data_IF_604891631132
#
_entry.id   IF_604891631132
#
_cell.length_a   1.000
_cell.length_b   1.000
_cell.length_c   1.000
_cell.angle_alpha   90.00
_cell.angle_beta   90.00
_cell.angle_gamma   90.00
#
_symmetry.space_group_name_H-M   'P 1'
#
loop_
_entity.id
_entity.type
_entity.pdbx_description
1 polymer ?
#
# COMPACT_ATOMS: atom_id res chain seq x y z
N UNK A 1 29.23 11.88 22.50
CA UNK A 1 28.18 11.22 21.10
C UNK A 1 28.07 9.75 21.03
N UNK A 2 26.85 9.05 21.65
CA UNK A 2 26.39 7.47 21.24
C UNK A 2 26.66 7.48 20.02
N UNK A 3 27.40 6.68 19.63
CA UNK A 3 27.17 5.54 18.25
C UNK A 3 25.87 5.61 17.82
N UNK A 4 25.11 5.80 17.22
CA UNK A 4 24.03 5.21 16.54
C UNK A 4 24.16 3.44 16.35
N UNK A 5 22.93 2.80 17.19
CA UNK A 5 23.47 1.55 17.12
C UNK A 5 22.74 0.68 15.89
N UNK A 6 24.21 -0.30 15.93
CA UNK A 6 24.07 -0.92 14.28
C UNK A 6 22.32 -1.81 13.87
N UNK A 7 22.04 -1.03 12.94
CA UNK A 7 20.85 -0.94 12.22
C UNK A 7 21.02 -3.16 12.00
N UNK A 8 20.76 -3.79 13.23
CA UNK A 8 20.23 -5.05 12.59
C UNK A 8 18.85 -5.57 12.25
N UNK A 9 18.39 -6.10 11.22
CA UNK A 9 17.52 -6.18 10.18
C UNK A 9 16.91 -8.14 10.66
N UNK A 10 15.86 -7.83 11.18
CA UNK A 10 15.03 -8.98 11.50
C UNK A 10 13.45 -9.04 10.58
N UNK A 11 13.16 -10.04 10.65
CA UNK A 11 12.19 -10.89 9.26
C UNK A 11 10.84 -11.28 10.01
N UNK A 12 9.46 -10.89 9.79
CA UNK A 12 8.65 -12.08 10.23
C UNK A 12 8.04 -11.88 8.89
N UNK A 13 7.06 -13.15 8.84
CA UNK A 13 6.28 -13.29 7.77
C UNK A 13 4.75 -13.87 8.16
N UNK A 14 3.84 -13.19 7.36
CA UNK A 14 2.65 -13.50 7.14
C UNK A 14 1.44 -14.12 5.99
N UNK A 15 0.81 -15.05 6.14
CA UNK A 15 -0.20 -15.36 5.26
C UNK A 15 -0.97 -14.47 5.22
N UNK A 16 -1.49 -14.47 4.22
CA UNK A 16 -2.83 -12.90 4.24
C UNK A 16 -3.62 -13.88 3.01
N UNK A 17 -4.41 -12.85 2.37
CA UNK A 17 -4.91 -12.95 1.24
C UNK A 17 -4.62 -12.41 -0.30
N UNK A 18 -3.55 -11.95 -0.01
CA UNK A 18 -2.43 -11.38 -1.12
C UNK A 18 -1.44 -12.65 -1.53
N UNK A 19 -1.64 -13.31 -0.57
CA UNK A 19 -0.43 -14.33 -0.61
C UNK A 19 1.02 -14.43 0.28
N UNK A 20 1.85 -14.33 0.77
CA UNK A 20 2.85 -13.97 1.58
C UNK A 20 3.54 -12.95 1.72
N UNK A 21 3.30 -12.21 3.16
CA UNK A 21 3.95 -11.24 3.18
C UNK A 21 4.91 -10.77 4.26
N UNK A 22 6.00 -10.42 3.65
CA UNK A 22 7.35 -10.50 4.39
C UNK A 22 7.80 -9.24 5.02
N UNK A 23 7.93 -8.87 6.03
CA UNK A 23 7.98 -7.60 6.96
C UNK A 23 9.63 -7.58 7.55
N UNK A 24 10.46 -6.74 6.88
CA UNK A 24 11.91 -6.74 7.71
C UNK A 24 11.95 -5.30 8.39
N UNK A 25 12.77 -5.22 8.88
CA UNK A 25 12.98 -4.25 10.28
C UNK A 25 14.13 -4.01 11.63
N UNK A 26 14.09 -3.15 12.08
CA UNK A 26 15.45 -3.44 13.43
C UNK A 26 14.17 -2.50 14.51
N UNK A 27 15.24 -2.26 15.48
CA UNK A 27 14.38 -1.83 16.59
C UNK A 27 14.04 -0.19 16.46
N UNK A 28 14.33 0.36 15.41
CA UNK A 28 14.31 1.69 15.04
C UNK A 28 12.83 1.71 14.05
N UNK A 29 12.44 0.29 13.74
CA UNK A 29 11.32 0.52 12.71
C UNK A 29 11.32 -0.58 11.39
N UNK A 30 10.28 -0.23 10.91
CA UNK A 30 9.96 -1.46 9.74
C UNK A 30 11.06 -0.49 7.97
N UNK A 31 11.86 -1.32 7.85
CA UNK A 31 12.42 -0.73 6.58
C UNK A 31 11.83 -1.26 5.43
N UNK A 32 11.36 -2.47 5.56
CA UNK A 32 10.53 -3.41 3.67
C UNK A 32 9.13 -4.23 4.68
N UNK A 33 7.99 -3.84 3.00
CA UNK A 33 7.42 -5.05 3.33
C UNK A 33 7.36 -5.68 1.59
N UNK A 34 7.59 -6.97 2.15
CA UNK A 34 7.32 -7.67 0.16
C UNK A 34 6.33 -8.41 0.55
N UNK A 35 5.39 -8.41 -0.41
CA UNK A 35 4.10 -9.13 -1.07
C UNK A 35 4.50 -10.23 -1.87
N UNK A 36 4.52 -11.36 -1.80
CA UNK A 36 5.04 -12.46 -2.76
C UNK A 36 3.51 -12.87 -2.58
N UNK A 37 2.90 -12.31 -4.11
CA UNK A 37 1.82 -13.28 -4.80
C UNK A 37 2.13 -14.76 -5.65
N UNK A 38 1.32 -15.55 -5.66
CA UNK A 38 0.64 -16.83 -5.93
C UNK A 38 -0.33 -17.03 -7.26
N UNK A 39 -0.45 -15.90 -6.87
CA UNK A 39 -1.55 -15.26 -8.15
C UNK A 39 -2.99 -15.82 -8.22
N UNK A 40 -2.76 -16.19 -6.78
CA UNK A 40 -4.46 -16.82 -6.09
C UNK A 40 -4.38 -15.38 -5.15
N UNK A 41 -5.84 -14.79 -5.35
CA UNK A 41 -6.20 -13.08 -4.50
C UNK A 41 -7.34 -14.44 -3.52
N UNK A 42 -7.34 -14.57 -2.62
CA UNK A 42 -8.55 -15.12 -1.08
C UNK A 42 -9.17 -13.46 -1.23
N UNK A 43 -10.77 -14.99 -1.55
CA UNK A 43 -12.07 -13.57 -1.24
C UNK A 43 -12.01 -13.69 -0.37
N UNK A 44 -11.75 -14.57 0.73
CA UNK A 44 -11.76 -14.86 2.28
C UNK A 44 -10.81 -14.36 3.25
N UNK A 45 -11.21 -12.67 4.22
CA UNK A 45 -10.01 -12.36 4.96
C UNK A 45 -9.53 -13.37 5.87
N UNK A 46 -10.25 -14.44 6.17
CA UNK A 46 -10.28 -15.55 7.43
C UNK A 46 -8.96 -15.80 7.39
N UNK A 47 -8.31 -16.12 6.85
CA UNK A 47 -6.58 -17.18 6.52
C UNK A 47 -5.30 -16.42 6.67
N UNK A 48 -5.78 -14.81 7.32
CA UNK A 48 -4.46 -14.76 8.18
C UNK A 48 -4.10 -14.91 9.52
N UNK A 49 -2.82 -15.69 9.38
CA UNK A 49 -1.85 -16.07 9.94
C UNK A 49 -0.16 -15.41 10.27
N UNK A 50 0.39 -15.44 11.39
CA UNK A 50 2.15 -15.32 11.46
C UNK A 50 2.37 -17.00 11.30
N UNK A 51 3.25 -16.76 10.15
CA UNK A 51 3.95 -17.98 10.40
C UNK A 51 5.11 -18.33 11.18
N UNK A 52 5.88 -17.24 11.64
CA UNK A 52 6.77 -17.04 12.25
C UNK A 52 6.88 -17.02 13.88
N UNK A 53 7.45 -17.74 14.82
CA UNK A 53 7.75 -17.16 16.18
C UNK A 53 7.88 -16.05 16.81
N UNK A 54 7.28 -15.35 17.31
CA UNK A 54 7.25 -13.87 18.06
C UNK A 54 8.68 -14.12 19.08
N UNK A 55 9.88 -14.83 19.05
CA UNK A 55 11.07 -15.03 19.90
C UNK A 55 12.24 -13.71 19.43
N UNK A 56 12.16 -13.03 20.26
CA UNK A 56 13.73 -12.00 19.98
C UNK A 56 12.83 -11.27 18.43
N UNK A 57 11.83 -10.83 18.62
CA UNK A 57 11.50 -10.15 17.12
C UNK A 57 10.65 -8.27 18.10
N UNK A 58 11.68 -7.81 17.00
CA UNK A 58 11.59 -6.23 17.48
C UNK A 58 10.56 -5.38 17.99
N UNK A 59 10.03 -5.01 18.52
CA UNK A 59 8.23 -4.51 18.55
C UNK A 59 7.89 -3.92 18.08
N UNK A 60 8.40 -3.25 16.84
CA UNK A 60 8.41 -2.38 15.74
C UNK A 60 7.50 -3.37 14.59
N UNK A 61 8.33 -4.41 14.48
CA UNK A 61 7.51 -5.78 13.51
C UNK A 61 6.55 -6.49 14.30
N UNK A 62 6.03 -6.44 15.37
CA UNK A 62 5.11 -6.93 15.88
C UNK A 62 4.03 -6.42 15.51
N UNK A 63 4.20 -4.52 16.05
CA UNK A 63 3.23 -4.09 15.88
C UNK A 63 2.80 -3.86 14.05
N UNK A 64 3.49 -4.05 13.12
CA UNK A 64 3.45 -4.18 12.14
C UNK A 64 2.25 -5.84 11.43
N UNK A 65 3.08 -6.50 12.31
CA UNK A 65 2.45 -7.49 12.13
C UNK A 65 1.12 -7.35 12.76
N UNK A 66 0.66 -7.10 13.49
CA UNK A 66 -0.77 -6.39 14.34
C UNK A 66 -1.70 -5.99 13.86
N UNK A 67 -1.04 -4.65 12.81
CA UNK A 67 -1.85 -3.43 11.89
C UNK A 67 -1.98 -4.69 10.43
N UNK A 68 -1.45 -5.48 10.16
CA UNK A 68 -1.66 -6.37 9.05
C UNK A 68 -2.83 -7.06 8.97
N UNK A 69 -2.40 -8.17 10.34
CA UNK A 69 -3.47 -8.70 10.73
C UNK A 69 -4.91 -7.71 11.05
N UNK A 70 -4.89 -6.60 11.79
CA UNK A 70 -6.21 -5.96 11.72
C UNK A 70 -6.63 -5.22 10.00
N UNK A 71 -5.95 -5.49 9.37
CA UNK A 71 -6.14 -4.47 8.03
C UNK A 71 -6.67 -5.20 6.86
N UNK A 72 -6.52 -7.00 7.66
CA UNK A 72 -7.42 -7.64 6.52
C UNK A 72 -8.47 -8.54 7.25
N UNK A 73 -8.59 -8.45 8.52
CA UNK A 73 -9.56 -8.78 9.28
C UNK A 73 -10.65 -8.31 9.78
N UNK A 74 -10.42 -7.07 10.30
CA UNK A 74 -10.97 -6.22 11.61
C UNK A 74 -10.63 -4.77 10.87
N UNK A 75 -10.97 -4.16 9.71
CA UNK A 75 -10.21 -2.91 9.52
C UNK A 75 -10.70 -1.67 10.44
N UNK A 76 -11.62 -1.92 11.23
CA UNK A 76 -12.68 -0.58 12.16
C UNK A 76 -11.31 -0.79 13.70
N UNK A 77 -10.62 -1.62 14.01
CA UNK A 77 -9.49 -1.31 14.81
C UNK A 77 -8.67 -0.62 14.50
N UNK A 78 -8.30 -0.17 13.16
CA UNK A 78 -7.17 0.61 12.60
C UNK A 78 -7.17 1.88 13.38
N UNK A 79 -8.31 2.22 13.60
CA UNK A 79 -8.95 3.84 14.43
C UNK A 79 -8.25 3.54 15.26
N UNK A 80 -7.50 2.80 16.33
CA UNK A 80 -7.12 2.40 17.75
C UNK A 80 -6.25 2.23 17.75
N UNK A 81 -5.61 1.39 16.57
CA UNK A 81 -4.48 0.27 16.23
C UNK A 81 -3.27 1.43 16.20
N UNK A 82 -2.47 0.98 16.71
CA UNK A 82 -0.42 1.79 16.72
C UNK A 82 0.00 1.56 15.36
N UNK A 83 0.61 2.10 14.77
CA UNK A 83 1.91 2.88 13.49
C UNK A 83 2.86 1.86 13.80
N UNK A 84 3.33 1.49 12.96
CA UNK A 84 4.97 1.02 13.07
C UNK A 84 6.24 2.41 12.92
N UNK A 85 6.85 2.64 13.71
CA UNK A 85 8.00 3.57 13.28
C UNK A 85 8.42 2.95 11.80
N UNK A 86 8.75 4.09 11.21
CA UNK A 86 9.22 3.56 9.97
C UNK A 86 10.71 3.94 9.67
N UNK A 87 11.75 2.78 9.12
CA UNK A 87 13.20 3.63 9.05
C UNK A 87 14.05 2.72 7.84
N UNK A 88 13.52 2.83 6.64
CA UNK A 88 13.91 3.03 5.61
C UNK A 88 14.55 3.93 5.14
N UNK A 89 15.60 4.18 4.49
CA UNK A 89 16.73 5.48 3.93
C UNK A 89 15.47 6.21 3.05
N UNK A 90 15.29 5.55 2.14
CA UNK A 90 14.31 6.55 1.41
C UNK A 90 12.94 7.44 1.82
N UNK A 91 12.95 7.14 3.30
CA UNK A 91 11.83 7.96 4.29
C UNK A 91 12.28 8.73 4.89
N UNK A 92 13.41 8.58 5.37
CA UNK A 92 14.46 9.11 6.33
C UNK A 92 15.31 10.41 5.50
N UNK A 93 15.36 10.74 4.44
CA UNK A 93 15.81 11.61 3.80
C UNK A 93 15.17 12.67 2.78
N UNK A 94 15.59 13.86 2.88
CA UNK A 94 14.97 15.16 2.67
C UNK A 94 14.73 14.90 0.84
N UNK A 95 13.58 14.26 0.83
CA UNK A 95 13.71 13.91 -0.94
C UNK A 95 12.18 14.44 -1.13
N UNK A 96 11.95 14.97 -2.40
CA UNK A 96 10.40 14.67 -3.14
C UNK A 96 9.79 13.23 -2.90
N UNK A 97 10.18 12.64 -3.18
CA UNK A 97 9.69 10.76 -3.24
C UNK A 97 9.06 10.61 -1.66
N UNK A 98 10.57 11.04 -0.69
CA UNK A 98 10.50 10.91 0.70
C UNK A 98 8.93 11.85 1.42
N UNK A 99 8.60 13.11 0.80
CA UNK A 99 7.60 13.94 1.57
C UNK A 99 6.28 13.40 0.74
N UNK A 100 6.55 12.91 -0.47
CA UNK A 100 5.47 12.37 -1.18
C UNK A 100 4.72 11.01 -0.53
N UNK A 101 5.15 10.25 -0.32
CA UNK A 101 5.15 9.13 0.66
C UNK A 101 4.57 9.41 2.56
N UNK A 102 5.08 10.58 2.73
CA UNK A 102 4.65 10.91 4.05
C UNK A 102 3.24 11.45 4.07
N UNK A 103 3.45 12.26 2.96
CA UNK A 103 1.88 13.29 2.73
C UNK A 103 1.17 12.33 2.21
N UNK A 104 1.22 11.11 1.88
CA UNK A 104 0.16 9.97 1.54
C UNK A 104 0.02 9.06 2.78
N UNK A 105 0.90 8.64 3.10
CA UNK A 105 0.52 7.87 4.62
C UNK A 105 -0.29 9.21 5.60
N UNK A 106 0.15 10.20 5.87
CA UNK A 106 -0.73 11.10 6.78
C UNK A 106 -2.13 11.79 6.59
N UNK A 107 -2.06 11.72 5.37
CA UNK A 107 -3.73 12.38 4.73
C UNK A 107 -4.35 11.22 4.25
N UNK A 108 -4.66 9.93 3.41
CA UNK A 108 -5.47 9.38 3.18
C UNK A 108 -5.25 7.90 3.86
N UNK A 109 -7.01 8.08 4.17
CA UNK A 109 -7.26 7.06 4.74
C UNK A 109 -7.73 6.25 4.07
N UNK A 110 -8.17 4.78 5.32
CA UNK A 110 -8.80 4.02 4.51
C UNK A 110 -10.11 3.95 4.11
N UNK A 111 -10.43 3.40 2.73
CA UNK A 111 -11.62 3.28 2.12
C UNK A 111 -11.19 4.94 1.40
N UNK A 112 -10.45 6.02 1.47
CA UNK A 112 -10.49 6.70 0.38
C UNK A 112 -9.49 6.63 -0.82
N UNK A 113 -9.44 7.39 -1.87
CA UNK A 113 -8.49 7.35 -2.65
C UNK A 113 -8.40 8.89 -3.08
N UNK A 114 -6.60 8.89 -3.62
CA UNK A 114 -6.16 10.26 -3.84
C UNK A 114 -5.89 10.42 -5.62
N UNK A 115 -5.74 11.55 -6.53
CA UNK A 115 -5.44 11.27 -7.29
C UNK A 115 -4.12 11.55 -7.85
N UNK A 116 -2.84 11.26 -8.75
CA UNK A 116 -1.68 11.47 -8.75
C UNK A 116 -1.56 12.69 -8.75
N UNK A 117 -2.38 13.52 -9.47
CA UNK A 117 -2.55 15.43 -9.62
C UNK A 117 -2.42 16.01 -8.06
N UNK A 118 -3.53 15.61 -7.59
CA UNK A 118 -3.94 15.90 -6.07
C UNK A 118 -2.54 15.75 -5.08
N UNK A 119 -2.39 14.52 -5.09
CA UNK A 119 -1.09 14.33 -4.44
C UNK A 119 0.38 14.69 -4.49
N UNK A 120 0.71 15.06 -5.75
CA UNK A 120 1.43 16.06 -6.33
C UNK A 120 1.18 17.55 -5.61
N UNK A 121 0.24 18.17 -5.97
CA UNK A 121 0.08 19.60 -5.09
C UNK A 121 0.06 19.02 -3.85
N UNK A 122 -0.13 18.48 -2.81
CA UNK A 122 -0.02 18.38 -1.37
C UNK A 122 1.27 18.14 -1.22
N UNK A 123 1.73 17.25 -1.76
CA UNK A 123 3.36 17.19 -1.47
C UNK A 123 4.65 18.29 -1.94
N UNK A 124 4.00 19.10 -2.65
CA UNK A 124 4.36 20.67 -2.84
C UNK A 124 4.78 21.21 -4.37
N UNK A 125 4.40 20.16 -5.07
CA UNK A 125 4.61 20.49 -6.68
C UNK A 125 3.46 19.74 -7.73
N UNK A 126 2.70 20.95 -8.15
CA UNK A 126 1.31 20.54 -8.55
C UNK A 126 1.79 20.21 -10.11
N UNK A 127 2.91 20.11 -10.55
CA UNK A 127 3.19 19.57 -12.29
C UNK A 127 3.95 18.37 -12.04
N UNK A 128 3.97 17.88 -11.11
CA UNK A 128 4.87 16.51 -10.33
C UNK A 128 4.59 14.85 -10.43
N UNK A 129 3.09 15.20 -10.89
CA UNK A 129 2.10 13.93 -11.00
C UNK A 129 3.10 12.54 -11.62
N UNK A 130 3.77 12.64 -12.49
CA UNK A 130 4.77 11.83 -12.98
C UNK A 130 5.68 11.24 -12.20
N UNK A 131 6.68 12.61 -11.35
CA UNK A 131 7.13 11.78 -10.61
C UNK A 131 6.30 11.55 -9.40
N UNK A 132 5.31 11.71 -8.62
CA UNK A 132 4.53 11.32 -7.62
C UNK A 132 4.38 9.52 -8.15
N UNK A 133 3.90 8.94 -9.54
CA UNK A 133 3.94 7.77 -10.16
C UNK A 133 5.23 6.65 -9.84
N UNK A 134 6.42 7.83 -9.94
CA UNK A 134 7.97 7.31 -9.30
C UNK A 134 7.86 6.79 -7.91
N UNK A 135 7.35 7.74 -7.14
CA UNK A 135 7.16 7.51 -5.85
C UNK A 135 6.58 6.43 -4.99
N UNK A 136 5.84 5.98 -6.17
CA UNK A 136 4.90 4.78 -5.82
C UNK A 136 5.90 4.04 -5.87
N UNK A 137 6.14 3.66 -6.72
CA UNK A 137 7.15 2.28 -7.41
C UNK A 137 8.14 2.19 -6.30
N UNK A 138 8.66 3.23 -5.32
CA UNK A 138 9.56 3.17 -4.41
C UNK A 138 9.63 2.85 -3.27
N UNK A 139 7.84 2.71 -3.10
CA UNK A 139 7.11 2.81 -1.61
C UNK A 139 7.98 1.29 -1.39
N UNK A 140 8.46 1.61 0.07
CA UNK A 140 9.47 0.45 0.71
C UNK A 140 8.60 -0.19 1.41
N UNK A 141 7.54 0.08 1.92
CA UNK A 141 6.51 -0.34 2.62
C UNK A 141 4.98 -0.16 2.25
N UNK A 142 4.68 -0.99 1.51
CA UNK A 142 3.23 -1.14 0.85
C UNK A 142 2.17 -1.32 2.18
N UNK A 143 0.69 -1.06 1.45
CA UNK A 143 0.09 -1.39 2.69
C UNK A 143 -0.36 -0.20 3.69
N UNK A 144 1.07 -0.09 4.32
CA UNK A 144 1.15 0.68 5.95
C UNK A 144 0.95 2.32 4.53
N UNK A 145 2.33 2.52 3.86
CA UNK A 145 2.13 3.72 3.14
C UNK A 145 0.92 3.12 2.07
N UNK A 146 -0.45 3.86 1.73
CA UNK A 146 -1.10 3.19 0.68
C UNK A 146 -0.87 3.40 -0.61
N UNK A 147 0.26 3.04 -0.92
CA UNK A 147 0.34 3.90 -2.83
C UNK A 147 -0.97 2.72 -3.42
N UNK A 148 -1.70 1.56 -2.95
CA UNK A 148 -2.21 0.94 -3.66
C UNK A 148 -3.86 2.29 -4.28
N UNK A 149 -4.20 3.39 -2.92
CA UNK A 149 -5.50 4.67 -2.87
C UNK A 149 -4.82 5.18 -3.94
N UNK A 150 -3.52 5.62 -4.41
CA UNK A 150 -3.61 6.76 -5.72
C UNK A 150 -4.45 6.18 -7.05
N UNK A 151 -4.93 6.90 -7.50
CA UNK A 151 -5.50 6.43 -8.56
C UNK A 151 -5.48 7.50 -9.33
N UNK A 152 -5.79 7.48 -11.02
CA UNK A 152 -6.08 8.29 -12.26
C UNK A 152 -6.91 9.37 -11.47
N UNK A 153 -6.63 10.30 -11.98
CA UNK A 153 -7.94 11.90 -11.90
C UNK A 153 -9.16 11.08 -12.59
N UNK A 154 -9.21 10.51 -13.99
CA UNK A 154 -10.50 9.85 -14.46
C UNK A 154 -11.17 8.24 -13.63
N UNK A 155 -10.99 8.59 -12.46
CA UNK A 155 -10.91 7.41 -11.58
C UNK A 155 -10.63 6.10 -12.00
N UNK A 156 -9.84 6.01 -12.90
CA UNK A 156 -9.10 4.64 -12.87
C UNK A 156 -7.98 4.10 -11.97
N UNK A 157 -7.57 2.62 -11.22
CA UNK A 157 -6.94 2.53 -10.79
C UNK A 157 -5.79 2.61 -10.89
N UNK A 158 -5.43 2.61 -12.73
CA UNK A 158 -3.97 2.55 -13.35
C UNK A 158 -2.76 1.65 -12.46
N UNK A 159 -1.47 1.97 -12.98
CA UNK A 159 -0.46 0.77 -12.68
C UNK A 159 -0.40 0.47 -11.48
N UNK A 160 -0.06 -0.67 -11.14
CA UNK A 160 0.42 -1.05 -10.00
C UNK A 160 1.37 -2.11 -9.70
N UNK A 161 2.64 -1.82 -9.00
CA UNK A 161 3.77 -2.84 -8.78
C UNK A 161 4.51 -3.46 -10.47
N UNK A 162 4.74 -1.68 -10.76
CA UNK A 162 5.34 -1.95 -12.34
C UNK A 162 4.36 -2.70 -13.73
N UNK A 163 2.55 -2.93 -13.15
CA UNK A 163 1.89 -3.02 -14.36
C UNK A 163 1.24 -4.77 -13.63
N UNK A 164 2.57 -5.42 -13.01
CA UNK A 164 1.66 -6.77 -12.49
C UNK A 164 0.70 -7.00 -11.30
N UNK A 165 0.37 -6.06 -10.86
CA UNK A 165 -0.22 -5.71 -9.49
C UNK A 165 -1.40 -5.37 -9.60
N UNK A 166 -1.90 -4.89 -10.57
CA UNK A 166 -3.11 -4.46 -11.10
C UNK A 166 -4.85 -4.67 -10.33
N UNK A 167 -4.56 -5.96 -10.67
CA UNK A 167 -5.65 -6.95 -9.78
C UNK A 167 -5.94 -6.79 -8.38
N UNK A 168 -4.43 -6.53 -8.14
CA UNK A 168 -3.86 -6.50 -6.64
C UNK A 168 -4.50 -4.99 -5.96
N UNK A 169 -4.29 -4.56 -6.86
CA UNK A 169 -4.61 -3.10 -6.73
C UNK A 169 -6.03 -3.23 -6.52
N UNK A 170 -7.08 -3.20 -7.32
CA UNK A 170 -8.30 -3.58 -7.34
C UNK A 170 -8.48 -4.39 -6.16
N UNK A 171 -8.50 -5.38 -5.86
CA UNK A 171 -8.71 -6.53 -4.76
C UNK A 171 -9.00 -5.16 -3.49
N UNK A 172 -7.72 -4.66 -3.42
CA UNK A 172 -7.19 -3.93 -2.02
C UNK A 172 -8.70 -2.72 -2.20
N UNK A 173 -8.83 -1.98 -2.99
CA UNK A 173 -9.28 -0.84 -3.12
C UNK A 173 -11.01 -1.32 -2.77
N UNK A 174 -11.46 -2.67 -3.36
CA UNK A 174 -12.81 -3.28 -2.73
C UNK A 174 -12.81 -3.64 -1.26
N UNK A 175 -11.40 -4.48 -1.08
CA UNK A 175 -11.20 -4.67 0.47
C UNK A 175 -12.13 -3.30 1.35
N UNK A 176 -11.08 -2.51 1.20
CA UNK A 176 -11.24 -1.47 1.91
C UNK A 176 -12.54 -0.54 1.82
N UNK A 177 -13.57 -0.80 0.91
CA UNK A 177 -15.25 -0.26 0.72
C UNK A 177 -15.94 -1.84 1.84
N UNK A 178 -15.43 -2.31 1.50
CA UNK A 178 -16.10 -3.77 2.26
C UNK A 178 -16.44 -3.59 3.42
N UNK A 179 -15.05 -3.16 3.87
CA UNK A 179 -14.36 -3.18 5.76
C UNK A 179 -14.99 -2.26 6.22
N UNK A 180 -16.28 -1.28 6.12
CA UNK A 180 -16.95 -0.60 6.52
C UNK A 180 -16.76 0.03 7.84
N UNK A 181 -15.63 0.79 6.82
CA UNK A 181 -15.11 1.72 7.71
C UNK A 181 -15.98 3.49 7.38
N UNK A 182 -16.69 4.27 8.55
CA UNK A 182 -17.22 5.27 8.11
C UNK A 182 -16.20 6.32 8.18
N UNK A 183 -15.94 6.72 6.93
CA UNK A 183 -15.22 7.97 6.62
C UNK A 183 -15.65 9.23 6.81
N UNK A 184 -15.58 10.09 7.74
CA UNK A 184 -15.46 11.64 7.25
C UNK A 184 -15.71 12.25 5.42
N UNK A 185 -16.80 13.02 5.59
CA UNK A 185 -17.50 13.43 4.34
C UNK A 185 -15.65 13.65 3.60
N UNK A 186 -15.84 13.38 2.35
CA UNK A 186 -14.95 13.41 1.48
C UNK A 186 -14.31 14.70 0.78
N UNK A 187 -13.15 15.22 1.60
CA UNK A 187 -12.77 16.29 0.89
C UNK A 187 -11.94 16.49 -0.27
N UNK A 188 -13.09 16.66 -1.32
CA UNK A 188 -12.64 16.72 -2.70
C UNK A 188 -12.09 15.13 -3.47
N UNK A 189 -12.70 14.04 -3.14
CA UNK A 189 -12.00 12.73 -3.72
C UNK A 189 -13.06 12.34 -5.28
N UNK A 190 -12.05 12.14 -6.13
CA UNK A 190 -12.95 11.45 -7.29
C UNK A 190 -13.54 10.20 -6.74
N UNK A 191 -14.47 10.14 -7.09
CA UNK A 191 -15.63 9.08 -7.59
C UNK A 191 -15.18 8.09 -8.13
N UNK A 192 -14.24 6.64 -7.20
CA UNK A 192 -13.81 5.77 -8.23
C UNK A 192 -14.77 4.68 -7.77
N UNK A 193 -16.03 3.57 -8.79
CA UNK A 193 -16.59 2.47 -8.80
C UNK A 193 -15.72 1.38 -8.75
N UNK A 194 -15.67 0.30 -7.63
CA UNK A 194 -14.68 -0.57 -7.76
C UNK A 194 -15.58 -1.57 -9.20
N UNK A 195 -16.53 -1.60 -9.38
CA UNK A 195 -17.34 -3.07 -10.32
C UNK A 195 -17.24 -2.39 -11.66
N UNK A 196 -17.10 -1.56 -12.12
CA UNK A 196 -16.86 -0.73 -13.17
C UNK A 196 -16.00 -0.19 -13.99
N UNK A 197 -14.88 0.47 -13.17
CA UNK A 197 -13.35 0.48 -13.17
C UNK A 197 -12.04 -0.18 -13.38
N UNK A 198 -12.08 -1.64 -12.72
CA UNK A 198 -11.86 -2.71 -12.68
C UNK A 198 -11.55 -3.91 -13.77
N UNK A 199 -13.21 -3.75 -14.40
CA UNK A 199 -12.80 -4.52 -15.33
C UNK A 199 -12.61 -4.32 -16.84
N UNK A 200 -12.86 -2.53 -16.97
CA UNK A 200 -11.95 -2.02 -18.08
C UNK A 200 -10.66 -2.28 -18.59
N UNK A 201 -9.96 -2.25 -17.50
CA UNK A 201 -8.33 -2.64 -17.08
C UNK A 201 -8.23 -4.19 -17.88
N UNK A 202 -8.95 -5.15 -17.80
CA UNK A 202 -8.85 -6.45 -18.26
C UNK A 202 -9.34 -7.06 -19.51
N UNK A 203 -10.15 -5.83 -20.14
CA UNK A 203 -11.01 -5.71 -21.26
C UNK A 203 -10.04 -5.58 -22.34
N UNK A 204 -9.19 -4.31 -21.87
CA UNK A 204 -8.18 -3.52 -22.87
C UNK A 204 -7.05 -4.74 -23.04
N UNK A 205 -6.99 -5.58 -22.37
CA UNK A 205 -5.61 -6.48 -22.44
C UNK A 205 -6.28 -8.25 -24.14
N UNK A 206 -7.54 -7.67 -24.09
CA UNK A 206 -8.02 -8.59 -25.17
C UNK A 206 -7.97 -7.73 -26.70
N UNK A 207 -7.84 -7.09 -26.78
CA UNK A 207 -8.14 -6.30 -28.22
C UNK A 207 -6.97 -5.30 -28.75
N UNK A 208 -5.65 -5.86 -27.88
CA UNK A 208 -4.20 -5.68 -28.51
C UNK A 208 -3.48 -6.88 -29.25
N UNK A 209 -4.28 -7.63 -29.33
CA UNK A 209 -3.76 -9.25 -30.09
C UNK A 209 -4.05 -9.39 -31.25
N UNK A 210 -4.73 -8.63 -32.15
CA UNK A 210 -5.57 -8.71 -33.46
C UNK A 210 -4.96 -7.62 -34.63
N UNK A 211 -3.93 -6.84 -34.27
CA UNK A 211 -3.52 -5.73 -35.46
C UNK A 211 -1.94 -6.37 -35.43
N UNK A 212 -1.06 -7.74 -35.83
CA UNK A 212 -0.13 -7.33 -36.12
C UNK A 212 0.14 -8.57 -37.28
N UNK A 213 -0.59 -8.89 -38.57
CA UNK A 213 -0.21 -9.23 -39.45
C UNK A 213 -1.94 -9.30 -40.07
N UNK A 214 -1.09 -8.24 -41.37
CA UNK A 214 -1.63 -7.61 -42.80
C UNK A 214 -0.43 -6.95 -43.53
#
# INVERSE_FOLDING_TARGET
MKRPNPCTLKMVALLTPLGRIEVSGCEAGVHNISIHSDGTLDKRPSGCMLVDTLENVPSELQICADWLLSYFQNPRSLQKGHMPALHHAILLEDTFTSRVLHTLLRYVKFGETISYKRLAEMAGNIRAARAVGGAMRRNPVPLLIPCHRVISSAGQPGNYMGGKGNHMKCWLLAHERAGGWESPPPQGGTGFNSNENCEHEQGKKSQTNQNADS
#
